data_IF_829427874987
#
_entry.id   IF_829427874987
#
_cell.length_a   1.000
_cell.length_b   1.000
_cell.length_c   1.000
_cell.angle_alpha   90.00
_cell.angle_beta   90.00
_cell.angle_gamma   90.00
#
_symmetry.space_group_name_H-M   'P 1'
#
loop_
_entity.id
_entity.type
_entity.pdbx_description
1 polymer ?
#
# COMPACT_ATOMS: atom_id res chain seq x y z
N UNK A 1 -14.51 12.96 18.51
CA UNK A 1 -13.34 12.33 18.07
C UNK A 1 -13.73 11.67 16.87
N UNK A 2 -12.97 11.83 15.53
CA UNK A 2 -13.02 11.20 14.43
C UNK A 2 -12.20 10.04 14.36
N UNK A 3 -13.05 8.88 13.73
CA UNK A 3 -12.63 7.50 13.73
C UNK A 3 -10.80 7.58 13.25
N UNK A 4 -10.04 7.22 13.71
CA UNK A 4 -8.53 7.31 13.29
C UNK A 4 -8.95 5.94 11.91
N UNK A 5 -9.59 5.47 11.66
CA UNK A 5 -10.06 4.63 10.48
C UNK A 5 -10.06 5.69 9.52
N UNK A 6 -10.69 6.71 9.35
CA UNK A 6 -10.99 7.91 8.58
C UNK A 6 -9.91 9.17 8.28
N UNK A 7 -8.48 8.74 9.03
CA UNK A 7 -7.34 9.49 8.39
C UNK A 7 -6.23 8.81 7.28
N UNK A 8 -6.10 9.57 6.47
CA UNK A 8 -5.35 9.57 5.57
C UNK A 8 -3.98 8.77 5.51
N UNK A 9 -3.79 7.89 6.30
CA UNK A 9 -2.66 7.33 7.56
C UNK A 9 -2.02 6.39 7.05
N UNK A 10 -3.26 5.45 6.48
CA UNK A 10 -3.43 3.88 5.65
C UNK A 10 -2.63 3.78 4.46
N UNK A 11 -1.79 2.50 4.57
CA UNK A 11 -0.83 1.96 3.03
C UNK A 11 -1.25 0.60 2.65
N UNK A 12 -1.29 0.31 2.05
CA UNK A 12 -1.75 -1.15 1.77
C UNK A 12 0.12 -1.59 0.95
N UNK A 13 0.48 -2.78 1.34
CA UNK A 13 2.09 -3.66 0.80
C UNK A 13 1.18 -4.56 -0.06
N UNK A 14 2.13 -5.03 -0.98
CA UNK A 14 2.48 -6.39 -1.56
C UNK A 14 3.30 -7.03 -1.02
N UNK A 15 3.95 -8.20 -1.79
CA UNK A 15 5.32 -8.66 -2.01
C UNK A 15 5.91 -8.18 -2.87
N UNK A 16 5.33 -6.97 -3.49
CA UNK A 16 6.23 -6.58 -4.56
C UNK A 16 6.81 -4.84 -4.03
N UNK A 17 6.24 -4.57 -2.73
CA UNK A 17 6.55 -3.26 -2.29
C UNK A 17 5.27 -2.80 -2.04
N UNK A 18 5.27 -1.75 -1.87
CA UNK A 18 4.51 -0.50 -1.36
C UNK A 18 3.40 -0.48 -2.97
N UNK A 19 1.91 -0.39 -2.28
CA UNK A 19 1.33 -0.25 -3.50
C UNK A 19 0.67 0.99 -3.42
N UNK A 20 0.24 0.94 -2.40
CA UNK A 20 -0.11 3.01 -1.94
C UNK A 20 0.01 3.36 -0.40
N UNK A 21 -0.38 4.61 -0.73
CA UNK A 21 -0.16 5.44 0.87
C UNK A 21 -0.97 6.47 0.78
N UNK A 22 -1.10 6.92 1.89
CA UNK A 22 -2.10 8.06 2.36
C UNK A 22 -3.68 8.12 2.07
N UNK A 23 -3.96 6.54 2.56
CA UNK A 23 -5.23 6.35 2.18
C UNK A 23 -5.81 6.79 3.79
N UNK A 24 -7.19 6.39 3.78
CA UNK A 24 -8.25 5.95 4.28
C UNK A 24 -8.60 4.53 4.69
N UNK A 25 -8.69 3.58 6.09
CA UNK A 25 -8.54 2.30 5.83
C UNK A 25 -9.77 1.85 5.24
N UNK A 26 -10.84 2.64 4.84
CA UNK A 26 -11.80 2.50 3.65
C UNK A 26 -11.27 2.04 2.37
N UNK A 27 -10.29 3.05 1.88
CA UNK A 27 -9.87 2.95 0.55
C UNK A 27 -8.91 1.78 0.32
N UNK A 28 -7.75 1.67 1.62
CA UNK A 28 -6.74 0.35 2.11
C UNK A 28 -7.70 -1.03 1.67
N UNK A 29 -9.16 -0.88 2.76
CA UNK A 29 -9.61 -2.26 2.86
C UNK A 29 -10.13 -2.45 0.77
N UNK A 30 -10.90 -1.51 0.41
CA UNK A 30 -11.46 -1.06 -0.88
C UNK A 30 -10.13 -2.03 -2.30
N UNK A 31 -8.80 -0.98 -1.56
CA UNK A 31 -7.92 -1.59 -2.29
C UNK A 31 -7.25 -3.21 -2.41
N UNK A 32 -7.35 -3.41 -1.32
CA UNK A 32 -7.41 -5.18 -0.70
C UNK A 32 -7.76 -5.49 -1.74
N UNK A 33 -8.96 -5.33 -1.40
CA UNK A 33 -10.37 -6.78 -2.47
C UNK A 33 -9.73 -6.23 -3.67
N UNK A 34 -9.89 -5.23 -4.14
CA UNK A 34 -9.34 -5.21 -5.63
C UNK A 34 -8.24 -6.19 -6.09
N UNK A 35 -7.11 -5.54 -5.95
CA UNK A 35 -5.40 -6.04 -5.99
C UNK A 35 -5.99 -7.71 -5.41
N UNK A 36 -6.51 -8.44 -4.75
CA UNK A 36 -6.57 -9.81 -4.51
C UNK A 36 -7.27 -10.19 -5.71
N UNK A 37 -8.64 -9.76 -5.87
CA UNK A 37 -8.93 -9.99 -7.62
C UNK A 37 -8.03 -10.23 -8.69
N UNK A 38 -7.64 -9.37 -8.86
CA UNK A 38 -6.28 -9.29 -10.07
C UNK A 38 -5.17 -10.19 -9.33
N UNK A 39 -4.93 -11.42 -8.57
CA UNK A 39 -3.98 -11.92 -8.55
C UNK A 39 -3.00 -11.35 -7.52
N UNK A 40 -2.92 -10.78 -7.00
CA UNK A 40 -2.21 -10.34 -5.98
C UNK A 40 -1.86 -11.00 -5.21
N UNK A 41 -1.00 -11.29 -4.07
CA UNK A 41 -0.87 -12.46 -2.64
C UNK A 41 0.18 -11.43 -2.00
N UNK A 42 -0.32 -11.63 -0.64
CA UNK A 42 0.55 -11.26 0.66
C UNK A 42 0.42 -9.82 0.90
N UNK A 43 -0.85 -9.36 0.81
CA UNK A 43 -1.77 -7.64 0.72
C UNK A 43 -1.89 -7.81 2.16
N UNK A 44 -1.03 -6.50 2.74
CA UNK A 44 -1.49 -6.24 4.10
C UNK A 44 -1.57 -4.15 4.03
N UNK A 45 -2.59 -4.02 4.82
CA UNK A 45 -3.03 -2.87 5.41
C UNK A 45 -1.77 -2.49 6.69
N UNK A 46 -0.96 -1.47 6.49
CA UNK A 46 -0.45 -0.66 7.44
C UNK A 46 -0.81 0.75 7.78
N UNK A 47 0.16 1.28 8.82
CA UNK A 47 0.47 2.05 8.74
C UNK A 47 1.55 3.32 8.00
N UNK A 48 1.50 4.37 7.38
CA UNK A 48 2.10 4.95 6.38
C UNK A 48 3.45 5.46 6.93
N UNK A 49 4.28 4.96 8.38
CA UNK A 49 5.33 5.15 9.09
C UNK A 49 5.87 3.85 8.85
N UNK A 50 4.95 2.63 9.19
CA UNK A 50 5.62 1.31 8.91
C UNK A 50 5.98 1.11 7.39
N UNK A 51 5.49 1.67 6.18
CA UNK A 51 5.21 1.18 5.08
C UNK A 51 6.63 2.64 4.44
N UNK A 52 7.07 3.39 4.97
CA UNK A 52 8.29 3.85 4.98
C UNK A 52 9.58 3.18 5.42
N UNK A 53 9.21 2.95 6.67
CA UNK A 53 10.31 1.97 7.19
C UNK A 53 10.66 0.92 6.42
N UNK A 54 9.81 -0.42 5.38
CA UNK A 54 9.53 -1.08 5.09
C UNK A 54 10.03 -0.99 3.44
N UNK A 55 9.83 -0.50 2.97
CA UNK A 55 9.92 -0.19 0.87
C UNK A 55 10.55 0.88 0.91
N UNK A 56 11.09 1.69 1.97
CA UNK A 56 11.63 3.03 1.47
C UNK A 56 10.80 3.84 0.30
N UNK A 57 11.47 5.01 -0.24
CA UNK A 57 10.56 5.72 -1.17
C UNK A 57 9.67 4.67 -2.04
N UNK A 58 8.74 5.60 -2.33
CA UNK A 58 7.67 4.77 -3.07
C UNK A 58 8.00 4.85 -4.63
N UNK A 59 8.53 3.36 -5.28
CA UNK A 59 8.10 3.70 -6.94
C UNK A 59 6.89 3.62 -7.23
N UNK A 60 6.16 4.37 -7.91
CA UNK A 60 4.72 4.30 -8.45
C UNK A 60 4.54 2.87 -9.11
N UNK A 61 3.63 2.19 -9.47
CA UNK A 61 3.73 1.25 -10.04
C UNK A 61 3.77 0.86 -11.57
N UNK A 62 4.01 1.77 -12.09
CA UNK A 62 4.06 2.48 -13.44
C UNK A 62 5.71 2.56 -14.08
N UNK A 63 6.65 2.55 -13.07
CA UNK A 63 7.94 2.76 -13.54
C UNK A 63 8.07 1.68 -13.64
N UNK A 64 9.11 1.40 -15.32
CA UNK A 64 9.93 0.66 -15.83
C UNK A 64 11.14 -0.04 -14.30
N UNK A 65 10.75 -1.53 -14.27
CA UNK A 65 12.09 -2.17 -13.27
C UNK A 65 12.88 -2.46 -14.34
N UNK A 66 13.70 -1.37 -13.80
CA UNK A 66 15.20 -1.17 -13.99
C UNK A 66 15.56 -2.17 -12.98
N UNK A 67 15.78 -3.68 -13.53
CA UNK A 67 16.46 -4.55 -13.21
C UNK A 67 17.96 -4.11 -13.16
N UNK A 68 18.63 -4.15 -11.61
CA UNK A 68 19.75 -3.99 -10.99
C UNK A 68 20.50 -5.15 -11.79
N UNK A 69 21.66 -5.27 -12.42
CA UNK A 69 23.00 -6.05 -13.04
C UNK A 69 22.54 -7.22 -13.60
#
# INVERSE_FOLDING_TARGET
MPSELTEKKWAVLSERGCEARNLTHEDARYLVHKLGGEGRHGLCIVRNEVAERLTGPVVPADAPSVAAR
#
